data_IF_115707028855
#
_entry.id   IF_115707028855
#
_cell.length_a   1.000
_cell.length_b   1.000
_cell.length_c   1.000
_cell.angle_alpha   90.00
_cell.angle_beta   90.00
_cell.angle_gamma   90.00
#
_symmetry.space_group_name_H-M   'P 1'
#
loop_
_entity.id
_entity.type
_entity.pdbx_description
1 polymer ?
#
# COMPACT_ATOMS: atom_id res chain seq x y z
N UNK A 1 -29.92 17.03 -14.03
CA UNK A 1 -29.86 16.40 -12.72
C UNK A 1 -29.63 14.93 -12.98
N UNK A 2 -28.37 14.31 -12.10
CA UNK A 2 -28.54 13.09 -12.44
C UNK A 2 -29.34 12.11 -11.87
N UNK A 3 -30.09 10.94 -12.05
CA UNK A 3 -30.69 9.95 -11.29
C UNK A 3 -30.12 9.07 -11.00
N UNK A 4 -30.07 7.85 -9.83
CA UNK A 4 -28.84 6.85 -8.81
C UNK A 4 -29.85 6.18 -8.67
N UNK A 5 -29.95 4.86 -9.06
CA UNK A 5 -30.57 4.00 -8.18
C UNK A 5 -29.47 3.25 -7.19
N UNK A 6 -30.00 3.15 -5.94
CA UNK A 6 -29.42 2.49 -4.77
C UNK A 6 -30.45 1.32 -4.23
N UNK A 7 -29.73 0.47 -3.80
CA UNK A 7 -29.80 -0.36 -2.83
C UNK A 7 -30.93 0.31 -1.61
N UNK A 8 -32.06 -0.48 -1.02
CA UNK A 8 -31.90 -0.39 0.32
C UNK A 8 -30.85 -0.38 1.29
N UNK A 9 -30.13 -1.47 1.24
CA UNK A 9 -28.88 -1.59 2.58
C UNK A 9 -27.91 -0.16 2.05
N UNK A 10 -27.81 0.19 0.87
CA UNK A 10 -26.83 1.39 0.44
C UNK A 10 -27.61 2.66 0.92
N UNK A 11 -28.90 3.15 0.93
CA UNK A 11 -29.60 4.00 1.40
C UNK A 11 -29.27 4.15 2.79
N UNK A 12 -29.36 2.82 3.87
CA UNK A 12 -29.00 2.63 5.13
C UNK A 12 -27.55 2.71 5.50
N UNK A 13 -26.58 2.75 4.93
CA UNK A 13 -25.03 2.98 4.95
C UNK A 13 -24.81 4.65 4.90
N UNK A 14 -25.65 5.19 3.61
CA UNK A 14 -25.56 6.16 3.11
C UNK A 14 -25.78 7.48 4.51
N UNK A 15 -27.65 6.39 4.98
CA UNK A 15 -27.74 7.59 6.46
C UNK A 15 -26.89 7.10 7.84
N UNK A 16 -25.75 6.54 7.96
CA UNK A 16 -25.09 6.15 9.05
C UNK A 16 -23.89 7.38 8.89
N UNK A 17 -23.73 7.81 7.45
CA UNK A 17 -23.02 8.75 7.29
C UNK A 17 -23.48 9.82 7.40
N UNK A 18 -24.50 10.26 7.44
CA UNK A 18 -25.26 11.58 7.84
C UNK A 18 -24.87 12.07 8.81
N UNK A 19 -24.30 13.60 9.12
CA UNK A 19 -23.71 14.37 10.42
C UNK A 19 -22.18 14.04 11.00
N UNK A 20 -21.83 12.77 10.39
CA UNK A 20 -20.37 12.40 10.20
C UNK A 20 -19.65 13.63 9.33
N UNK A 21 -18.71 14.29 9.89
CA UNK A 21 -17.25 14.86 9.08
C UNK A 21 -17.90 16.28 8.37
N UNK A 22 -19.30 16.49 9.10
CA UNK A 22 -19.76 18.00 8.62
C UNK A 22 -20.62 17.69 7.09
N UNK A 23 -20.96 16.38 7.06
CA UNK A 23 -21.95 16.13 5.99
C UNK A 23 -23.51 16.44 6.87
N UNK A 24 -24.32 16.96 5.75
CA UNK A 24 -25.60 17.59 6.13
C UNK A 24 -27.12 16.92 5.90
N UNK A 25 -26.64 16.25 4.97
CA UNK A 25 -27.44 14.95 4.64
C UNK A 25 -27.05 13.95 3.44
N UNK A 26 -27.89 13.20 2.90
CA UNK A 26 -27.41 12.68 2.14
C UNK A 26 -26.85 12.75 0.42
N UNK A 27 -27.19 14.02 0.46
CA UNK A 27 -26.78 14.29 -1.20
C UNK A 27 -25.36 14.82 -0.89
N UNK A 28 -25.21 15.34 0.19
CA UNK A 28 -23.74 16.08 0.96
C UNK A 28 -22.77 14.87 0.68
N UNK A 29 -23.25 13.57 1.37
CA UNK A 29 -22.45 12.26 1.95
C UNK A 29 -22.23 12.17 0.23
N UNK A 30 -23.36 11.91 -0.94
CA UNK A 30 -23.25 11.56 -1.95
C UNK A 30 -22.08 12.63 -2.39
N UNK A 31 -22.29 13.55 -2.76
CA UNK A 31 -21.04 14.08 -3.39
C UNK A 31 -20.03 14.55 -3.07
N UNK A 32 -19.72 14.91 -1.54
CA UNK A 32 -17.88 14.32 -1.29
C UNK A 32 -17.70 13.28 -2.05
N UNK A 33 -18.45 12.17 -1.61
CA UNK A 33 -17.84 10.42 -2.42
C UNK A 33 -17.45 10.66 -3.51
N UNK A 34 -18.32 11.25 -4.41
CA UNK A 34 -18.32 11.73 -5.85
C UNK A 34 -17.02 12.27 -6.15
N UNK A 35 -16.94 13.49 -5.94
CA UNK A 35 -15.70 14.25 -5.22
C UNK A 35 -14.50 13.53 -5.23
N UNK A 36 -14.62 12.94 -3.95
CA UNK A 36 -13.30 11.70 -3.58
C UNK A 36 -13.03 10.67 -4.81
N UNK A 37 -14.19 10.36 -5.51
CA UNK A 37 -13.94 9.13 -6.21
C UNK A 37 -12.97 9.76 -7.84
N UNK A 38 -13.79 11.05 -7.91
CA UNK A 38 -12.77 11.83 -9.30
C UNK A 38 -12.07 12.34 -8.82
N UNK A 39 -11.51 12.88 -7.78
CA UNK A 39 -9.78 13.05 -7.37
C UNK A 39 -9.20 12.31 -7.74
N UNK A 40 -9.56 10.70 -7.18
CA UNK A 40 -8.61 9.59 -6.91
C UNK A 40 -8.37 8.96 -8.73
N UNK A 41 -9.55 9.36 -9.32
CA UNK A 41 -9.82 8.87 -10.61
C UNK A 41 -9.00 9.81 -11.91
N UNK A 42 -8.82 11.37 -11.41
CA UNK A 42 -8.20 11.89 -12.08
C UNK A 42 -6.51 12.38 -12.01
N UNK A 43 -6.08 11.37 -10.82
CA UNK A 43 -4.86 11.57 -10.77
C UNK A 43 -4.43 10.23 -11.47
N UNK A 44 -4.22 10.66 -13.00
CA UNK A 44 -3.70 9.97 -14.30
C UNK A 44 -2.38 9.62 -14.14
N UNK A 45 -1.31 9.70 -13.07
CA UNK A 45 -0.07 10.04 -12.81
C UNK A 45 0.44 9.03 -12.12
N UNK A 46 0.67 7.86 -12.46
CA UNK A 46 1.30 6.87 -11.83
C UNK A 46 1.04 6.10 -10.20
N UNK A 47 0.49 6.65 -9.78
CA UNK A 47 0.54 6.35 -8.19
C UNK A 47 -1.06 5.70 -8.05
N UNK A 48 -0.23 4.05 -7.70
CA UNK A 48 -1.14 3.10 -7.50
C UNK A 48 -1.26 3.97 -5.46
N UNK A 49 -3.08 4.07 -5.37
CA UNK A 49 -3.37 4.43 -3.98
C UNK A 49 -4.23 2.97 -3.61
N UNK A 50 -3.15 2.56 -2.56
CA UNK A 50 -4.09 1.12 -1.83
C UNK A 50 -4.44 1.78 -0.48
N UNK A 51 -5.90 1.49 -0.24
CA UNK A 51 -6.21 1.19 0.96
C UNK A 51 -5.71 -0.15 2.08
N UNK A 52 -5.17 1.03 3.04
CA UNK A 52 -4.61 -0.10 4.46
C UNK A 52 -5.20 -0.78 5.41
N UNK A 53 -5.60 -1.26 5.76
CA UNK A 53 -6.01 -1.52 7.35
C UNK A 53 -5.10 -2.08 8.20
N UNK A 54 -5.54 -1.28 9.12
CA UNK A 54 -4.51 -1.42 10.27
C UNK A 54 -5.25 -1.42 11.47
N UNK A 55 -4.53 -2.65 12.39
CA UNK A 55 -4.70 -3.13 13.78
C UNK A 55 -4.86 -2.03 14.61
N UNK A 56 -5.85 -2.06 15.70
CA UNK A 56 -6.03 -0.71 17.10
C UNK A 56 -4.51 -0.24 17.43
N UNK A 57 -3.59 -1.31 17.91
CA UNK A 57 -2.24 -1.43 18.10
C UNK A 57 -1.29 -0.45 17.39
N UNK A 58 -1.49 -0.93 15.63
CA UNK A 58 -0.27 0.33 15.17
C UNK A 58 -0.92 1.56 14.46
N UNK A 59 -2.47 1.33 15.12
CA UNK A 59 -2.74 2.63 14.62
C UNK A 59 -2.38 3.87 15.59
N UNK A 60 -2.56 3.20 17.09
CA UNK A 60 -2.04 4.56 18.15
C UNK A 60 -0.65 4.61 17.69
N UNK A 61 -0.08 3.99 17.50
CA UNK A 61 1.80 4.08 16.86
C UNK A 61 1.88 5.05 16.17
N UNK A 62 1.23 5.03 15.18
CA UNK A 62 0.87 6.12 13.89
C UNK A 62 0.42 7.25 14.61
N UNK A 63 -0.16 8.01 15.03
CA UNK A 63 -0.29 8.56 15.88
C UNK A 63 0.16 8.99 16.68
N UNK A 64 0.80 8.60 17.67
CA UNK A 64 1.94 9.17 18.45
C UNK A 64 3.01 9.20 17.71
N UNK A 65 3.57 8.84 16.53
CA UNK A 65 4.75 8.78 15.87
C UNK A 65 4.22 10.68 14.68
N UNK A 66 2.98 10.66 14.11
CA UNK A 66 2.61 11.42 13.39
C UNK A 66 2.57 12.87 14.53
N UNK A 67 2.18 12.86 15.92
CA UNK A 67 2.55 13.96 16.90
C UNK A 67 3.44 14.30 17.14
N UNK A 68 4.65 12.94 17.65
CA UNK A 68 6.10 13.47 17.44
C UNK A 68 6.74 14.32 16.68
N UNK A 69 6.54 13.72 15.33
CA UNK A 69 7.68 14.08 14.10
C UNK A 69 7.05 15.05 13.07
N UNK A 70 5.61 15.49 13.56
CA UNK A 70 4.38 16.40 12.72
C UNK A 70 4.80 15.57 11.07
N UNK A 71 5.10 14.36 10.69
CA UNK A 71 5.10 13.49 9.51
C UNK A 71 3.65 13.00 9.80
N UNK A 72 2.84 13.46 8.49
CA UNK A 72 1.44 12.61 8.21
C UNK A 72 1.24 10.87 8.08
N UNK A 73 0.16 10.27 7.81
CA UNK A 73 0.29 8.95 7.86
C UNK A 73 0.97 8.95 6.32
N UNK A 74 0.32 9.13 5.54
CA UNK A 74 1.16 9.24 4.07
C UNK A 74 2.70 9.09 4.13
N UNK A 75 3.03 9.89 4.46
CA UNK A 75 4.44 9.92 4.57
C UNK A 75 5.25 9.11 5.02
N UNK A 76 4.70 8.51 6.75
CA UNK A 76 5.17 7.44 7.34
C UNK A 76 4.87 6.07 6.44
N UNK A 77 3.82 5.96 5.54
CA UNK A 77 3.63 4.80 5.10
C UNK A 77 4.40 4.51 3.94
N UNK A 78 4.66 6.02 2.84
CA UNK A 78 6.03 6.09 1.92
C UNK A 78 7.34 5.20 2.59
N UNK A 79 7.72 6.54 3.52
CA UNK A 79 9.05 5.61 4.27
C UNK A 79 8.92 3.85 4.56
N UNK A 80 7.70 3.55 5.12
CA UNK A 80 7.83 2.29 5.64
C UNK A 80 7.75 1.37 4.02
N UNK A 81 7.32 1.34 2.94
CA UNK A 81 7.51 0.90 1.99
C UNK A 81 8.43 1.21 1.54
N UNK A 82 9.70 2.12 1.66
CA UNK A 82 10.73 2.27 0.83
C UNK A 82 11.80 1.21 1.68
N UNK A 83 11.55 1.24 2.92
CA UNK A 83 12.37 0.25 3.96
C UNK A 83 12.15 -0.75 3.77
N UNK A 84 10.90 -1.24 3.75
CA UNK A 84 10.58 -2.80 3.48
C UNK A 84 11.05 -3.09 2.35
N UNK A 85 11.46 -2.31 0.69
CA UNK A 85 11.67 -2.64 -0.27
C UNK A 85 13.36 -3.06 0.02
N UNK A 86 13.90 -2.21 0.65
CA UNK A 86 15.23 -2.20 0.53
C UNK A 86 15.69 -3.41 1.40
N UNK A 87 14.92 -3.84 2.71
CA UNK A 87 14.93 -4.81 2.99
C UNK A 87 14.72 -6.60 2.30
N UNK A 88 13.93 -6.29 1.23
CA UNK A 88 13.43 -7.22 0.70
C UNK A 88 14.88 -7.45 -0.65
N UNK A 89 15.05 -6.39 -1.16
CA UNK A 89 16.59 -6.25 -2.16
C UNK A 89 17.65 -7.06 -1.45
N UNK A 90 17.57 -6.58 -0.32
CA UNK A 90 19.13 -7.31 0.19
C UNK A 90 18.77 -8.58 0.62
N UNK A 91 17.48 -9.38 1.05
CA UNK A 91 17.65 -10.90 1.14
C UNK A 91 17.24 -11.24 -0.48
N UNK A 92 17.26 -10.75 -1.43
CA UNK A 92 17.20 -10.97 -2.61
C UNK A 92 18.35 -11.27 -3.13
N UNK A 93 19.20 -10.09 -3.11
CA UNK A 93 20.65 -9.94 -3.34
C UNK A 93 21.55 -11.14 -2.63
N UNK A 94 21.72 -11.41 -1.62
CA UNK A 94 22.31 -12.66 -0.76
C UNK A 94 21.82 -13.70 -1.11
N UNK A 95 20.49 -14.15 -1.42
CA UNK A 95 20.16 -15.35 -2.09
C UNK A 95 20.38 -15.88 -3.85
N UNK A 96 20.83 -14.42 -4.25
CA UNK A 96 21.56 -14.82 -5.68
C UNK A 96 23.13 -14.88 -5.39
N UNK A 97 23.62 -14.30 -4.37
CA UNK A 97 24.89 -14.46 -4.21
C UNK A 97 25.48 -15.73 -3.96
N UNK A 98 24.86 -16.32 -2.45
CA UNK A 98 24.79 -17.63 -2.47
C UNK A 98 24.35 -18.41 -3.71
N UNK A 99 23.59 -18.26 -4.41
CA UNK A 99 23.37 -18.79 -5.81
C UNK A 99 24.33 -19.27 -6.53
N UNK A 100 24.90 -17.89 -6.90
CA UNK A 100 25.91 -17.97 -7.78
C UNK A 100 27.41 -18.71 -6.91
N UNK A 101 27.45 -18.46 -6.08
CA UNK A 101 28.88 -19.29 -5.72
C UNK A 101 28.40 -21.11 -5.52
N UNK A 102 27.57 -21.14 -5.56
CA UNK A 102 27.46 -23.10 -5.37
C UNK A 102 27.61 -23.22 -6.88
N UNK A 103 27.39 -22.36 -8.16
CA UNK A 103 27.62 -22.45 -9.66
C UNK A 103 29.08 -22.11 -9.71
N UNK A 104 29.80 -21.83 -9.20
CA UNK A 104 31.13 -21.57 -9.19
C UNK A 104 31.65 -22.99 -8.69
N UNK A 105 31.32 -23.43 -7.62
CA UNK A 105 31.26 -24.45 -7.11
C UNK A 105 31.17 -25.70 -8.44
N UNK A 106 30.44 -25.78 -8.86
CA UNK A 106 29.98 -26.78 -9.54
C UNK A 106 31.05 -26.89 -11.24
N UNK A 107 31.34 -25.46 -11.43
CA UNK A 107 32.14 -25.30 -12.59
C UNK A 107 33.61 -25.44 -12.22
N UNK A 108 34.07 -25.34 -10.88
CA UNK A 108 35.56 -25.82 -10.34
C UNK A 108 35.27 -27.15 -10.60
N UNK A 109 34.38 -27.94 -9.76
CA UNK A 109 34.36 -29.08 -9.94
C UNK A 109 34.50 -30.35 -11.44
N UNK A 110 33.19 -29.61 -11.96
CA UNK A 110 33.36 -30.20 -13.42
C UNK A 110 34.38 -30.06 -14.46
N UNK A 111 35.37 -28.89 -14.11
CA UNK A 111 36.44 -28.83 -14.97
C UNK A 111 37.69 -29.53 -14.51
N UNK A 112 37.62 -29.99 -13.55
CA UNK A 112 38.38 -31.31 -12.79
C UNK A 112 38.39 -32.82 -13.35
N UNK A 113 37.19 -32.93 -13.87
CA UNK A 113 36.63 -34.23 -14.63
C UNK A 113 36.85 -34.43 -16.19
N UNK A 114 37.41 -33.31 -16.75
CA UNK A 114 37.59 -33.60 -17.50
C UNK A 114 39.28 -33.76 -18.34
N UNK A 115 39.93 -33.77 -17.09
CA UNK A 115 40.90 -34.10 -17.62
C UNK A 115 41.72 -35.27 -17.60
N UNK A 116 40.80 -36.62 -17.13
CA UNK A 116 41.11 -38.04 -17.07
C UNK A 116 40.94 -38.50 -18.70
N UNK A 117 42.30 -38.79 -19.46
CA UNK A 117 42.13 -39.09 -21.00
C UNK A 117 43.78 -40.32 -20.62
#
# INVERSE_FOLDING_TARGET
MVSVRFTEEEVHEIDRLVGFDGRRNRSDVIRRSVHKLLEESASGDSKSRASIRMGKATRQQVEILEELTGMDISSIAAQGIGLFLEQQNKKIKASLDDGMSVLDEIKIRGSHEDHVE
#
